data_IF_813220256239
#
_entry.id   IF_813220256239
#
_cell.length_a   1.000
_cell.length_b   1.000
_cell.length_c   1.000
_cell.angle_alpha   90.00
_cell.angle_beta   90.00
_cell.angle_gamma   90.00
#
_symmetry.space_group_name_H-M   'P 1'
#
loop_
_entity.id
_entity.type
_entity.pdbx_description
1 polymer ?
#
# COMPACT_ATOMS: atom_id res chain seq x y z
N UNK A 1 -1.16 -0.63 8.32
CA UNK A 1 -0.06 -1.54 7.61
C UNK A 1 0.50 -0.79 6.75
N UNK A 2 0.99 0.01 5.64
CA UNK A 2 1.88 0.47 5.06
C UNK A 2 2.59 1.22 5.79
N UNK A 3 1.72 2.10 6.55
CA UNK A 3 2.55 3.08 7.42
C UNK A 3 3.93 2.55 8.44
N UNK A 4 3.02 1.03 8.68
CA UNK A 4 4.74 0.67 9.84
C UNK A 4 5.60 0.31 8.78
N UNK A 5 5.39 -0.71 8.05
CA UNK A 5 6.27 -0.63 6.73
C UNK A 5 7.55 0.42 6.30
N UNK A 6 6.50 1.60 5.79
CA UNK A 6 7.49 2.74 5.81
C UNK A 6 8.36 3.53 6.38
N UNK A 7 7.79 3.21 7.83
CA UNK A 7 8.43 3.57 9.00
C UNK A 7 9.72 2.34 8.98
N UNK A 8 9.36 0.75 9.59
CA UNK A 8 10.09 -0.09 9.49
C UNK A 8 11.69 -0.04 8.35
N UNK A 9 11.39 0.49 6.98
CA UNK A 9 12.34 0.78 5.86
C UNK A 9 13.05 2.02 6.31
N UNK A 10 12.42 3.25 6.82
CA UNK A 10 13.10 4.26 6.77
C UNK A 10 14.06 4.03 8.40
N UNK A 11 13.92 3.28 9.60
CA UNK A 11 14.45 2.86 10.43
C UNK A 11 15.92 2.07 9.76
N UNK A 12 15.55 0.45 9.13
CA UNK A 12 16.69 0.14 8.51
C UNK A 12 17.18 1.03 7.45
N UNK A 13 16.88 2.08 6.76
CA UNK A 13 17.67 3.12 6.10
C UNK A 13 18.76 4.06 6.72
N UNK A 14 18.40 4.16 8.08
CA UNK A 14 19.51 4.99 8.91
C UNK A 14 20.49 4.16 9.68
N UNK A 15 20.17 2.99 9.46
CA UNK A 15 21.23 1.76 10.08
C UNK A 15 22.87 1.68 9.34
N UNK A 16 22.51 1.43 8.09
CA UNK A 16 23.32 1.36 6.73
C UNK A 16 24.04 2.80 6.38
N UNK A 17 25.65 2.22 5.79
CA UNK A 17 26.03 3.31 5.51
C UNK A 17 25.29 4.11 4.31
N UNK A 18 25.75 5.77 3.97
CA UNK A 18 25.01 6.21 2.83
C UNK A 18 25.76 6.20 1.75
N UNK A 19 24.83 5.43 0.54
CA UNK A 19 25.21 4.87 -0.60
C UNK A 19 23.92 4.79 -1.03
N UNK A 20 23.78 4.18 -2.47
CA UNK A 20 22.90 3.85 -3.29
C UNK A 20 21.77 3.54 -2.78
N UNK A 21 21.80 2.35 -2.18
CA UNK A 21 21.62 1.52 -1.06
C UNK A 21 20.73 1.82 -0.54
N UNK A 22 21.04 2.75 0.50
CA UNK A 22 20.35 3.85 1.33
C UNK A 22 19.65 4.11 0.98
N UNK A 23 19.96 5.27 -0.26
CA UNK A 23 18.55 5.85 -1.38
C UNK A 23 17.51 5.79 -1.28
N UNK A 24 17.85 4.07 -1.93
CA UNK A 24 16.65 3.27 -2.82
C UNK A 24 15.64 2.89 -1.46
N UNK A 25 16.17 2.71 -0.12
CA UNK A 25 15.52 2.42 1.32
C UNK A 25 14.95 3.52 1.44
N UNK A 26 15.20 4.63 1.32
CA UNK A 26 14.01 5.96 1.56
C UNK A 26 13.25 5.96 0.87
N UNK A 27 13.82 6.05 -0.86
CA UNK A 27 12.85 6.17 -1.55
C UNK A 27 11.61 5.41 -1.66
N UNK A 28 12.16 3.51 -1.50
CA UNK A 28 10.78 2.56 -0.66
C UNK A 28 10.13 3.10 0.10
N UNK A 29 10.85 3.30 1.40
CA UNK A 29 9.41 4.36 2.36
C UNK A 29 9.07 5.33 2.22
N UNK A 30 9.39 5.91 1.41
CA UNK A 30 8.39 7.19 0.99
C UNK A 30 7.13 6.90 0.14
N UNK A 31 7.26 5.93 -0.68
CA UNK A 31 6.22 5.61 -1.39
C UNK A 31 5.42 4.63 -1.01
N UNK A 32 5.65 3.76 0.24
CA UNK A 32 4.75 2.91 1.06
C UNK A 32 4.10 3.96 1.78
N UNK A 33 4.54 5.10 2.45
CA UNK A 33 3.86 6.13 3.08
C UNK A 33 3.10 6.67 2.05
N UNK A 34 3.24 7.20 0.93
CA UNK A 34 2.67 7.60 0.28
C UNK A 34 1.08 7.25 -0.38
N UNK A 35 1.51 6.03 -0.86
CA UNK A 35 0.68 5.15 -0.84
C UNK A 35 -0.87 5.12 -0.01
N UNK A 36 -0.27 5.13 1.21
CA UNK A 36 -1.20 4.33 2.36
C UNK A 36 -1.85 5.93 2.64
N UNK A 37 -1.37 7.48 2.40
CA UNK A 37 -1.59 8.48 2.42
C UNK A 37 -2.78 8.85 1.15
N UNK A 38 -2.54 8.44 0.27
CA UNK A 38 -3.56 8.15 -0.95
C UNK A 38 -4.63 7.21 -1.26
N UNK A 39 -4.31 6.31 -0.44
CA UNK A 39 -5.49 5.31 -0.15
C UNK A 39 -6.95 5.76 0.99
N UNK A 40 -6.21 6.83 1.89
CA UNK A 40 -6.87 7.33 3.32
C UNK A 40 -7.66 8.81 2.74
N UNK A 41 -7.09 9.72 1.63
CA UNK A 41 -7.43 10.56 0.73
C UNK A 41 -8.94 10.10 0.18
N UNK A 42 -8.12 9.27 -0.53
CA UNK A 42 -9.39 8.37 -1.95
C UNK A 42 -10.51 8.07 -1.24
N UNK A 43 -10.33 7.30 -0.02
CA UNK A 43 -11.76 6.46 0.45
C UNK A 43 -12.44 7.60 0.86
N UNK A 44 -12.38 8.86 1.12
CA UNK A 44 -13.16 10.22 1.20
C UNK A 44 -14.01 10.44 -0.23
N UNK A 45 -13.49 10.08 -1.17
CA UNK A 45 -14.08 10.45 -2.44
C UNK A 45 -14.69 8.98 -3.05
N UNK A 46 -14.47 8.31 -2.22
CA UNK A 46 -15.37 7.07 -2.76
C UNK A 46 -16.63 7.30 -1.95
N UNK A 47 -16.70 7.99 -1.06
CA UNK A 47 -17.59 7.85 -0.18
C UNK A 47 -18.69 8.69 -0.79
N UNK A 48 -18.56 9.47 -1.57
CA UNK A 48 -19.52 10.51 -2.48
C UNK A 48 -19.58 9.88 -3.73
N UNK A 49 -19.28 9.09 -4.06
CA UNK A 49 -19.39 7.70 -5.56
C UNK A 49 -18.56 8.86 -6.65
N UNK A 50 -17.90 9.18 -6.32
CA UNK A 50 -16.39 10.28 -7.43
C UNK A 50 -15.82 9.05 -8.16
N UNK A 51 -16.35 9.02 -9.48
CA UNK A 51 -15.67 8.29 -10.75
C UNK A 51 -14.10 8.57 -10.44
N UNK A 52 -13.30 9.39 -10.46
CA UNK A 52 -12.30 9.68 -10.61
C UNK A 52 -11.72 8.83 -9.55
N UNK A 53 -12.00 9.71 -7.99
CA UNK A 53 -11.44 8.80 -6.91
C UNK A 53 -11.08 7.39 -6.58
N UNK A 54 -12.61 6.86 -7.08
CA UNK A 54 -12.75 5.96 -7.40
C UNK A 54 -11.30 4.80 -8.17
N UNK A 55 -10.58 5.31 -9.16
CA UNK A 55 -9.94 4.62 -10.06
C UNK A 55 -8.62 4.87 -9.32
N UNK A 56 -8.08 6.37 -8.79
CA UNK A 56 -7.27 6.72 -8.13
C UNK A 56 -6.75 6.01 -7.05
N UNK A 57 -8.02 5.87 -6.10
CA UNK A 57 -8.08 4.94 -5.28
C UNK A 57 -7.19 3.25 -5.49
N UNK A 58 -8.23 2.54 -6.72
CA UNK A 58 -7.92 1.03 -7.06
C UNK A 58 -6.36 0.98 -7.42
N UNK A 59 -6.16 2.11 -8.35
CA UNK A 59 -4.45 1.65 -8.73
C UNK A 59 -3.97 2.16 -7.97
N UNK A 60 -4.01 2.96 -7.43
CA UNK A 60 -2.98 3.30 -6.20
C UNK A 60 -2.91 2.61 -4.92
N UNK A 61 -4.45 2.10 -4.36
CA UNK A 61 -3.55 0.38 -3.41
C UNK A 61 -2.80 -0.77 -3.94
N UNK A 62 -3.74 -1.07 -5.44
CA UNK A 62 -3.20 -2.18 -5.84
C UNK A 62 -1.72 -2.09 -6.70
N UNK A 63 -1.18 -0.64 -6.91
CA UNK A 63 0.29 -0.54 -6.90
C UNK A 63 1.06 -0.85 -5.89
N UNK A 64 0.83 -0.68 -4.37
CA UNK A 64 1.49 -0.97 -3.59
C UNK A 64 1.38 -2.65 -3.08
N UNK A 65 0.03 -3.05 -3.32
CA UNK A 65 -0.30 -4.54 -2.52
C UNK A 65 0.15 -5.59 -3.75
N UNK A 66 0.12 -4.85 -4.97
CA UNK A 66 0.48 -6.59 -6.07
C UNK A 66 2.45 -6.40 -6.06
N UNK A 67 2.85 -5.34 -5.77
CA UNK A 67 4.30 -5.94 -5.86
C UNK A 67 5.01 -6.58 -4.38
N UNK A 68 4.29 -5.99 -3.30
CA UNK A 68 4.27 -6.67 -1.80
C UNK A 68 3.58 -8.57 -2.16
N UNK A 69 2.68 -8.49 -2.94
CA UNK A 69 2.10 -9.87 -3.17
C UNK A 69 3.45 -10.59 -3.88
N UNK A 70 3.92 -10.22 -5.31
CA UNK A 70 5.01 -10.93 -6.11
C UNK A 70 6.46 -10.64 -5.30
N UNK A 71 7.24 -10.00 -4.57
CA UNK A 71 8.13 -9.61 -4.37
C UNK A 71 8.59 -10.13 -3.08
N UNK A 72 7.92 -9.98 -2.08
CA UNK A 72 7.61 -9.89 -0.39
C UNK A 72 7.27 -11.72 0.01
N UNK A 73 5.99 -11.73 -0.70
CA UNK A 73 4.49 -12.86 -0.02
C UNK A 73 4.79 -14.42 -0.86
N UNK A 74 5.09 -14.00 -1.92
CA UNK A 74 5.15 -15.24 -3.27
C UNK A 74 6.54 -16.14 -2.38
N UNK A 75 8.04 -15.10 -2.83
CA UNK A 75 9.01 -15.68 -2.29
C UNK A 75 9.32 -15.94 -1.40
N UNK A 76 8.33 -15.99 -0.09
CA UNK A 76 8.00 -16.20 1.36
C UNK A 76 9.09 -15.71 2.49
N UNK A 77 9.22 -14.11 1.83
CA UNK A 77 10.07 -13.50 2.77
C UNK A 77 9.03 -12.83 3.86
N UNK A 78 8.33 -12.94 3.86
CA UNK A 78 6.82 -12.39 5.08
C UNK A 78 6.17 -13.41 5.74
N UNK A 79 6.24 -13.27 6.67
CA UNK A 79 5.98 -14.50 7.82
C UNK A 79 4.06 -14.31 7.79
N UNK A 80 3.36 -15.72 8.27
CA UNK A 80 1.85 -15.94 7.67
C UNK A 80 1.41 -14.87 8.00
N UNK A 81 1.42 -14.32 9.17
CA UNK A 81 0.22 -13.08 9.37
C UNK A 81 0.35 -11.82 8.52
N UNK A 82 1.22 -11.98 8.10
CA UNK A 82 1.69 -10.13 7.17
C UNK A 82 1.13 -10.71 5.92
N UNK A 83 1.45 -12.16 5.41
CA UNK A 83 1.33 -12.82 4.04
C UNK A 83 -0.37 -12.62 3.55
N UNK A 84 -0.95 -12.83 4.52
CA UNK A 84 -2.53 -13.31 5.06
C UNK A 84 -3.24 -11.72 4.80
N UNK A 85 -2.54 -10.93 6.05
CA UNK A 85 -3.25 -9.77 6.45
C UNK A 85 -3.72 -8.78 5.14
N UNK A 86 -2.21 -8.54 4.88
CA UNK A 86 -2.45 -7.55 3.35
C UNK A 86 -2.97 -7.58 2.86
N UNK A 87 -3.15 -8.79 1.91
CA UNK A 87 -3.91 -8.74 0.96
C UNK A 87 -5.22 -9.05 1.50
N UNK A 88 -5.71 -9.63 1.95
CA UNK A 88 -7.37 -9.96 2.48
C UNK A 88 -7.52 -8.49 2.84
N UNK A 89 -6.84 -7.38 3.37
CA UNK A 89 -7.31 -5.82 4.02
C UNK A 89 -7.43 -5.92 2.61
N UNK A 90 -6.43 -5.36 1.59
CA UNK A 90 -6.72 -4.94 -0.11
C UNK A 90 -8.09 -5.41 -0.61
N UNK A 91 -7.76 -6.44 -0.92
CA UNK A 91 -9.31 -7.05 -1.44
C UNK A 91 -10.79 -6.40 -0.84
N UNK A 92 -10.81 -6.63 0.00
CA UNK A 92 -11.81 -5.83 1.00
C UNK A 92 -12.05 -4.17 0.45
N UNK A 93 -10.79 -4.09 0.49
CA UNK A 93 -11.23 -2.30 0.38
C UNK A 93 -11.51 -2.04 -1.22
N UNK A 94 -10.96 -3.24 -2.29
CA UNK A 94 -11.52 -3.13 -3.74
C UNK A 94 -12.84 -3.52 -3.33
N UNK A 95 -13.46 -4.47 -3.01
CA UNK A 95 -14.87 -5.21 -2.64
C UNK A 95 -15.48 -4.02 -2.45
N UNK A 96 -15.67 -3.58 -0.91
CA UNK A 96 -16.45 -1.98 -0.88
C UNK A 96 -16.25 -0.96 -1.79
N UNK A 97 -15.24 -0.56 -2.03
CA UNK A 97 -15.09 0.46 -2.98
C UNK A 97 -15.70 0.57 -4.17
N UNK A 98 -16.19 -1.07 -4.90
CA UNK A 98 -16.78 -1.02 -6.29
C UNK A 98 -18.14 -1.60 -5.72
N UNK A 99 -18.75 -1.94 -4.89
CA UNK A 99 -19.57 -1.37 -4.17
C UNK A 99 -20.57 -0.67 -3.84
N UNK A 100 -19.58 0.05 -3.59
CA UNK A 100 -20.50 1.83 -2.61
C UNK A 100 -19.86 2.58 -4.33
N UNK A 101 -19.52 1.83 -5.36
CA UNK A 101 -19.82 2.93 -6.00
C UNK A 101 -21.14 2.47 -6.99
N UNK A 102 -21.61 0.98 -7.30
CA UNK A 102 -22.69 0.69 -7.59
C UNK A 102 -23.88 0.70 -7.05
N UNK A 103 -23.78 1.64 -5.63
CA UNK A 103 -24.97 1.90 -4.97
C UNK A 103 -25.51 3.55 -4.92
N UNK A 104 -24.34 4.25 -4.92
CA UNK A 104 -24.73 5.33 -5.06
C UNK A 104 -24.69 6.09 -6.62
#
# INVERSE_FOLDING_TARGET
MHLGAAWQVTTLAGTIDPSDVQGRLFQTAFFLGFFALLAIITARFNWRNDRTGYWVNVIGTSAADIPFLLFLVLPGYVGAPASIAGPLVWMLALIFSSLGRRVG
#
